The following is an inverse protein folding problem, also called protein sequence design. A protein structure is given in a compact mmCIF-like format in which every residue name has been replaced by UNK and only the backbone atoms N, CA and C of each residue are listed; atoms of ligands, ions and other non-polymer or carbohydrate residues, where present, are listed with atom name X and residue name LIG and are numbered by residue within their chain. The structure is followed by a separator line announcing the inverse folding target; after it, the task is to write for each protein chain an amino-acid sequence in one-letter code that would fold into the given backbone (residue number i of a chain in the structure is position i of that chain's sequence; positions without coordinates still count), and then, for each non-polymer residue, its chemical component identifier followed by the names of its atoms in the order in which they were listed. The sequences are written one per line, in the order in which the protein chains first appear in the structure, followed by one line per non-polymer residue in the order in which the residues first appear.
data_IF_960746550745
#
_entry.id   IF_960746550745
#
_cell.length_a   1.000
_cell.length_b   1.000
_cell.length_c   1.000
_cell.angle_alpha   90.00
_cell.angle_beta   90.00
_cell.angle_gamma   90.00
#
_symmetry.space_group_name_H-M   'P 1'
#
loop_
_entity.id
_entity.type
_entity.pdbx_description
1 polymer ?
#
# COMPACT_ATOMS: atom_id res chain seq x y z
N UNK A 1 23.57 -12.59 0.53
CA UNK A 1 23.17 -13.50 1.39
C UNK A 1 22.30 -14.20 1.52
N UNK A 2 22.58 -15.01 1.96
CA UNK A 2 21.31 -16.82 1.94
C UNK A 2 20.21 -16.52 2.94
N UNK A 3 19.17 -16.76 2.91
CA UNK A 3 18.58 -17.20 4.06
C UNK A 3 18.13 -18.70 4.24
N UNK A 4 18.20 -19.25 5.31
CA UNK A 4 18.08 -20.38 5.32
C UNK A 4 16.46 -20.92 6.11
N UNK A 5 15.31 -21.76 5.70
CA UNK A 5 14.08 -21.86 6.38
C UNK A 5 13.91 -23.03 6.47
N UNK A 6 12.73 -23.17 7.03
CA UNK A 6 12.06 -24.84 7.29
C UNK A 6 10.49 -24.33 6.99
N UNK A 7 9.75 -25.55 5.90
CA UNK A 7 8.87 -25.44 6.15
C UNK A 7 8.05 -25.92 7.26
N UNK A 8 7.03 -25.02 7.74
CA UNK A 8 6.35 -25.08 8.88
C UNK A 8 4.63 -25.92 8.49
N UNK A 9 3.99 -24.99 7.14
CA UNK A 9 3.02 -25.58 5.99
C UNK A 9 3.24 -25.45 5.26
N UNK A 10 3.16 -26.83 4.23
CA UNK A 10 3.77 -26.93 2.98
C UNK A 10 2.43 -27.28 2.55
N UNK A 11 2.96 -27.00 0.92
CA UNK A 11 1.89 -26.97 -0.68
C UNK A 11 2.58 -26.52 -1.56
N UNK A 12 1.92 -26.22 -2.56
CA UNK A 12 2.90 -26.40 -4.54
C UNK A 12 2.60 -24.58 -4.41
N UNK A 13 4.42 -24.81 -4.99
CA UNK A 13 4.94 -23.24 -4.68
C UNK A 13 5.40 -23.09 -6.48
N UNK A 14 4.97 -22.42 -6.96
CA UNK A 14 5.00 -22.36 -8.94
C UNK A 14 5.90 -20.76 -8.48
N UNK A 15 6.58 -20.44 -9.99
CA UNK A 15 7.25 -19.26 -9.97
C UNK A 15 6.72 -18.37 -10.11
N UNK A 16 7.05 -16.54 -9.13
CA UNK A 16 6.28 -15.75 -9.19
C UNK A 16 5.32 -15.77 -7.88
N UNK A 17 5.03 -16.31 -7.27
CA UNK A 17 5.05 -16.46 -5.97
C UNK A 17 4.87 -15.40 -4.84
N UNK A 18 4.26 -14.30 -4.32
CA UNK A 18 4.81 -13.31 -3.37
C UNK A 18 5.39 -14.11 -1.79
N UNK A 19 6.29 -13.32 -1.83
CA UNK A 19 6.66 -13.45 0.10
C UNK A 19 6.03 -12.57 0.51
N UNK A 20 5.72 -12.50 1.72
CA UNK A 20 5.66 -11.91 2.87
C UNK A 20 5.78 -12.25 4.34
N UNK A 21 6.43 -10.76 5.32
CA UNK A 21 7.11 -10.94 6.38
C UNK A 21 5.84 -11.29 6.99
N UNK A 22 5.47 -11.83 8.06
CA UNK A 22 4.61 -11.71 9.60
C UNK A 22 5.28 -10.51 10.31
N UNK A 23 4.27 -9.65 10.36
CA UNK A 23 4.92 -8.57 10.93
C UNK A 23 5.53 -7.53 10.69
N UNK A 24 5.60 -7.18 9.16
CA UNK A 24 6.06 -6.29 8.19
C UNK A 24 7.92 -6.50 8.26
N UNK A 25 8.07 -4.89 7.77
CA UNK A 25 10.13 -5.20 7.74
C UNK A 25 10.15 -5.73 6.50
N UNK A 26 10.05 -5.54 5.46
CA UNK A 26 10.38 -5.34 4.41
C UNK A 26 10.74 -4.08 4.06
N UNK A 27 11.83 -3.95 3.83
CA UNK A 27 12.35 -2.65 3.30
C UNK A 27 12.44 -1.96 2.24
N UNK A 28 11.55 -2.88 1.16
CA UNK A 28 11.35 -2.34 -0.49
C UNK A 28 10.67 -0.52 0.07
N UNK A 29 11.89 -0.13 -1.31
CA UNK A 29 10.91 1.18 -1.25
C UNK A 29 9.51 1.25 -2.15
N UNK A 30 8.44 2.51 -1.66
CA UNK A 30 6.94 2.33 -1.77
C UNK A 30 6.41 2.30 -3.43
N UNK A 31 7.33 3.14 -4.30
CA UNK A 31 7.32 3.19 -5.63
C UNK A 31 8.93 2.76 -6.31
N UNK A 32 8.23 1.36 -7.26
CA UNK A 32 9.31 0.74 -7.87
C UNK A 32 9.59 1.61 -9.50
N UNK A 33 10.35 1.49 -10.28
CA UNK A 33 10.70 2.33 -11.48
C UNK A 33 9.42 1.70 -12.42
N UNK A 34 9.11 0.40 -11.57
CA UNK A 34 7.54 -0.03 -13.22
C UNK A 34 6.37 0.97 -12.93
N UNK A 35 6.15 1.12 -11.23
CA UNK A 35 5.33 2.06 -10.80
C UNK A 35 5.31 3.76 -11.51
N UNK A 36 6.42 4.03 -11.35
CA UNK A 36 7.06 5.61 -11.67
C UNK A 36 6.48 5.74 -13.58
N UNK A 37 6.68 4.28 -13.88
CA UNK A 37 6.40 4.43 -15.41
C UNK A 37 4.83 4.39 -15.35
N UNK A 38 4.46 3.23 -15.02
CA UNK A 38 2.48 3.22 -14.58
C UNK A 38 2.19 4.43 -14.37
N UNK A 39 2.54 5.71 -13.62
CA UNK A 39 1.68 6.69 -13.45
C UNK A 39 2.16 7.70 -14.82
N UNK A 40 3.13 7.62 -15.15
CA UNK A 40 3.02 8.64 -16.76
C UNK A 40 2.34 7.77 -17.63
N UNK A 41 1.83 6.48 -17.62
CA UNK A 41 1.02 6.00 -18.74
C UNK A 41 -0.18 6.47 -17.94
N UNK A 42 -0.91 6.47 -16.86
CA UNK A 42 -2.37 6.67 -16.46
C UNK A 42 -2.54 7.86 -16.15
N UNK A 43 -1.53 8.77 -16.31
CA UNK A 43 -1.68 10.04 -16.56
C UNK A 43 -2.19 10.09 -18.26
N UNK A 44 -1.61 9.53 -19.14
CA UNK A 44 -2.09 9.97 -20.18
C UNK A 44 -3.01 9.34 -20.71
N UNK A 45 -3.88 8.23 -20.26
CA UNK A 45 -4.84 7.52 -20.12
C UNK A 45 -6.28 8.16 -19.11
N UNK A 46 -5.46 9.57 -18.60
CA UNK A 46 -6.79 10.46 -17.68
C UNK A 46 -7.64 9.59 -16.74
N UNK A 47 -6.91 8.82 -16.13
CA UNK A 47 -7.72 7.91 -14.63
C UNK A 47 -8.46 8.88 -14.20
N UNK A 48 -9.22 8.74 -13.36
CA UNK A 48 -9.97 9.31 -12.49
C UNK A 48 -9.20 9.13 -10.86
N UNK A 49 -8.73 7.83 -10.75
CA UNK A 49 -8.11 7.28 -9.56
C UNK A 49 -6.94 6.77 -10.08
N UNK A 50 -6.16 6.84 -8.92
CA UNK A 50 -4.56 5.98 -9.20
C UNK A 50 -4.54 5.49 -8.21
N UNK A 51 -4.34 4.28 -7.81
CA UNK A 51 -4.27 3.32 -6.31
C UNK A 51 -2.43 3.28 -6.18
N UNK A 52 -2.31 2.93 -5.07
CA UNK A 52 -0.89 3.57 -4.67
C UNK A 52 -0.82 1.65 -3.94
N UNK A 53 0.19 0.67 -4.20
CA UNK A 53 0.33 -0.36 -3.58
C UNK A 53 1.35 -0.45 -2.45
N UNK A 54 1.18 -0.91 -1.26
CA UNK A 54 2.00 -1.41 -0.02
C UNK A 54 2.54 0.47 -0.27
N UNK A 55 1.13 1.11 0.53
CA UNK A 55 1.70 2.84 1.41
C UNK A 55 2.72 2.44 2.61
N UNK A 56 3.83 3.04 3.00
CA UNK A 56 3.86 2.32 4.42
C UNK A 56 3.74 3.97 4.88
N UNK A 57 3.38 5.02 4.45
CA UNK A 57 3.16 6.17 5.59
C UNK A 57 2.55 7.02 4.27
N UNK A 58 2.06 8.40 4.58
CA UNK A 58 1.13 9.20 4.04
C UNK A 58 2.69 10.11 2.61
N UNK A 59 3.90 9.75 3.29
CA UNK A 59 4.44 10.53 2.74
C UNK A 59 4.94 9.53 1.21
N UNK A 60 4.44 8.16 0.63
CA UNK A 60 4.57 7.21 -0.04
C UNK A 60 3.67 7.84 -1.03
N UNK A 61 2.21 7.86 -0.66
CA UNK A 61 1.27 8.75 -1.07
C UNK A 61 1.78 9.92 -1.81
N UNK A 62 1.85 11.08 -1.03
CA UNK A 62 2.38 12.22 -1.49
C UNK A 62 3.48 12.09 -3.00
N UNK A 63 4.27 11.24 -2.51
CA UNK A 63 5.05 10.99 -3.57
C UNK A 63 4.52 10.64 -4.72
N UNK A 64 4.00 9.90 -4.97
CA UNK A 64 2.96 9.20 -5.50
C UNK A 64 2.10 10.17 -6.64
N UNK A 65 1.53 11.26 -5.48
CA UNK A 65 0.74 12.37 -6.07
C UNK A 65 1.59 13.18 -6.65
N UNK A 66 2.77 13.32 -6.66
CA UNK A 66 3.70 14.48 -7.16
C UNK A 66 4.52 13.86 -8.22
N UNK A 67 4.55 12.78 -8.60
CA UNK A 67 4.61 12.15 -9.49
C UNK A 67 3.88 12.04 -10.76
N UNK A 68 2.74 12.01 -10.43
CA UNK A 68 1.39 12.05 -10.91
C UNK A 68 0.64 13.51 -11.74
N UNK A 69 1.08 14.39 -10.95
CA UNK A 69 1.19 15.64 -10.90
C UNK A 69 2.00 16.36 -12.25
N UNK A 70 3.16 16.15 -12.02
CA UNK A 70 4.47 15.96 -12.73
C UNK A 70 4.07 15.57 -14.23
N UNK A 71 3.10 14.41 -14.26
CA UNK A 71 3.12 13.64 -15.37
C UNK A 71 1.50 14.27 -15.87
N UNK A 72 1.12 16.00 -15.20
CA UNK A 72 -0.04 16.01 -15.73
C UNK A 72 -0.97 15.71 -15.29
N UNK A 73 -1.38 15.04 -14.26
CA UNK A 73 -2.20 13.66 -13.72
C UNK A 73 -2.98 14.68 -12.46
N UNK A 74 -3.96 14.45 -12.30
CA UNK A 74 -4.73 14.96 -10.87
C UNK A 74 -6.31 14.34 -10.34
N UNK A 75 -5.32 12.85 -10.86
CA UNK A 75 -6.37 11.64 -10.02
C UNK A 75 -5.91 11.80 -9.12
N UNK A 76 -7.03 11.22 -7.88
CA UNK A 76 -7.63 10.69 -7.00
C UNK A 76 -6.63 9.71 -6.45
N UNK A 77 -6.05 10.12 -5.20
CA UNK A 77 -5.61 8.92 -4.91
C UNK A 77 -5.90 7.80 -4.07
N UNK A 78 -5.83 6.78 -3.82
CA UNK A 78 -6.06 5.73 -3.29
C UNK A 78 -5.11 4.84 -2.70
N UNK A 79 -5.53 4.96 -1.48
CA UNK A 79 -4.18 4.24 -0.30
C UNK A 79 -4.51 2.79 -0.47
N UNK A 80 -3.72 1.69 -0.87
CA UNK A 80 -4.33 0.56 -0.78
C UNK A 80 -2.99 0.23 0.68
N UNK A 81 -4.12 -0.51 1.71
CA UNK A 81 -3.47 -0.36 3.34
C UNK A 81 -3.50 -2.10 3.17
N UNK A 82 -2.28 -2.22 2.66
CA UNK A 82 -1.72 -3.78 2.70
C UNK A 82 -0.48 -3.84 3.71
N UNK A 83 0.15 -2.80 4.70
CA UNK A 83 1.31 -3.43 5.59
C UNK A 83 0.89 -3.22 6.80
N UNK A 84 1.62 -3.77 7.44
CA UNK A 84 1.31 -4.01 9.32
C UNK A 84 1.81 -1.86 9.23
N UNK A 85 2.99 -1.74 9.17
CA UNK A 85 2.99 -0.36 9.26
C UNK A 85 2.40 0.62 9.10
N UNK A 86 1.61 0.49 8.27
CA UNK A 86 0.42 1.06 7.78
C UNK A 86 -1.03 1.08 8.97
N UNK A 87 -0.89 -0.15 10.11
CA UNK A 87 -1.69 -0.10 10.71
C UNK A 87 -1.45 -0.19 11.85
N UNK A 88 -0.11 0.13 12.25
CA UNK A 88 0.40 -0.26 14.04
C UNK A 88 0.15 0.71 14.63
N UNK A 89 -0.50 1.88 14.34
CA UNK A 89 -1.17 2.40 15.57
C UNK A 89 -1.77 3.27 15.10
N UNK A 90 -2.69 4.29 15.97
CA UNK A 90 -3.65 5.08 15.31
C UNK A 90 -3.27 6.25 14.59
N UNK A 91 -1.48 7.16 14.86
CA UNK A 91 -1.02 7.85 13.83
C UNK A 91 -0.40 7.63 12.83
N UNK A 92 -0.23 6.12 12.62
CA UNK A 92 -0.04 5.60 11.25
C UNK A 92 -0.95 5.80 10.35
N UNK A 93 -2.16 5.29 10.57
CA UNK A 93 -3.40 5.23 10.41
C UNK A 93 -4.02 6.52 9.82
N UNK A 94 -3.75 7.33 10.40
CA UNK A 94 -4.37 8.45 10.45
C UNK A 94 -3.64 9.75 9.29
N UNK A 95 -2.15 9.58 9.32
CA UNK A 95 -1.05 9.72 8.27
C UNK A 95 -1.72 9.01 7.01
N UNK A 96 -1.72 8.05 6.78
CA UNK A 96 -2.29 7.30 5.45
C UNK A 96 -3.41 7.79 4.86
N UNK A 97 -4.42 7.55 5.74
CA UNK A 97 -5.50 8.22 5.69
C UNK A 97 -5.72 9.68 5.20
N UNK A 98 -5.15 10.61 5.68
CA UNK A 98 -5.07 12.15 5.39
C UNK A 98 -4.30 12.55 4.13
N UNK A 99 -3.51 11.35 3.73
CA UNK A 99 -2.94 11.93 2.39
C UNK A 99 -3.41 11.14 0.99
N UNK A 100 -4.52 10.45 1.36
CA UNK A 100 -5.31 9.59 0.61
C UNK A 100 -6.66 10.01 0.23
N UNK A 101 -7.25 9.99 -0.89
CA UNK A 101 -8.69 10.51 -1.31
C UNK A 101 -9.33 9.81 -0.97
N UNK A 102 -8.90 8.28 -1.17
CA UNK A 102 -9.34 7.18 -0.74
C UNK A 102 -9.03 6.11 -0.38
N UNK A 103 -9.29 5.24 0.43
CA UNK A 103 -8.53 3.95 1.25
C UNK A 103 -9.47 2.64 1.00
N UNK A 104 -8.51 2.09 0.24
CA UNK A 104 -8.85 0.54 0.09
C UNK A 104 -8.20 -0.23 0.92
N UNK A 105 -9.14 -1.62 1.04
CA UNK A 105 -8.87 -2.23 2.56
C UNK A 105 -9.12 -3.44 1.72
N UNK A 106 -8.15 -4.29 1.21
CA UNK A 106 -7.78 -5.45 -0.10
C UNK A 106 -8.27 -6.76 1.11
N UNK A 107 -8.63 -7.60 0.62
CA UNK A 107 -9.05 -8.95 0.93
C UNK A 107 -7.90 -9.97 1.49
N UNK A 108 -6.69 -9.64 1.14
CA UNK A 108 -5.74 -10.95 0.99
C UNK A 108 -4.58 -10.47 2.00
N UNK A 109 -5.00 -9.51 2.98
CA UNK A 109 -4.22 -8.99 3.89
C UNK A 109 -5.54 -9.13 5.07
N UNK A 110 -4.90 -10.35 6.24
CA UNK A 110 -6.08 -10.58 7.34
C UNK A 110 -5.57 -9.06 8.53
N UNK A 111 -4.56 -8.76 8.71
CA UNK A 111 -4.19 -7.52 9.53
C UNK A 111 -4.75 -6.40 9.36
N UNK A 112 -4.73 -6.14 8.35
CA UNK A 112 -4.83 -4.80 7.64
C UNK A 112 -6.34 -4.33 8.38
N UNK A 113 -7.40 -5.87 8.37
CA UNK A 113 -8.72 -5.43 8.10
C UNK A 113 -9.42 -5.44 9.64
N UNK A 114 -8.91 -5.68 10.57
CA UNK A 114 -9.58 -5.61 11.74
C UNK A 114 -9.19 -4.28 12.33
N UNK A 115 -7.84 -3.40 12.07
CA UNK A 115 -7.03 -2.36 12.23
C UNK A 115 -7.92 -1.25 11.73
N UNK A 116 -8.40 -1.32 10.45
CA UNK A 116 -9.04 -0.47 9.50
C UNK A 116 -10.61 -0.39 10.46
N UNK A 117 -11.23 -1.83 10.35
CA UNK A 117 -12.79 -1.14 11.18
C UNK A 117 -12.51 -0.76 12.74
N UNK A 118 -11.57 -1.32 13.71
CA UNK A 118 -11.10 -0.38 14.83
C UNK A 118 -11.51 1.02 14.60
N UNK A 119 -10.39 1.32 13.81
CA UNK A 119 -10.05 2.79 13.78
C UNK A 119 -11.32 3.76 13.19
N UNK A 120 -12.65 3.14 12.21
CA UNK A 120 -13.57 3.40 11.59
C UNK A 120 -14.45 3.69 12.74
N UNK A 121 -14.36 2.73 13.57
CA UNK A 121 -15.68 2.56 15.13
C UNK A 121 -15.13 3.47 15.78
N UNK A 122 -13.44 3.94 16.00
CA UNK A 122 -13.39 5.33 16.70
C UNK A 122 -13.57 6.58 16.61
N UNK A 123 -13.68 6.68 14.95
CA UNK A 123 -14.01 8.78 14.78
C UNK A 123 -15.29 8.57 14.03
N UNK A 124 -16.38 7.99 14.48
CA UNK A 124 -17.80 7.60 14.37
C UNK A 124 -18.49 8.01 16.04
N UNK A 125 -17.93 8.31 16.79
CA UNK A 125 -18.16 8.61 17.92
C UNK A 125 -18.21 10.35 18.43
#
# INVERSE_FOLDING_TARGET
MKVFTEVTVGGPLSNNKGINKLGGGLSAEALTDKDKADIVTAAKIGVDYLAVSFPRCGEDLNYARRLARDAGCDAKIVAKVERAEAVCDQDAMDDVILASDVVMVPVATSASRSAILSWWASRKR
#
